data_IF_363902825871
#
_entry.id   IF_363902825871
#
_cell.length_a   1.000
_cell.length_b   1.000
_cell.length_c   1.000
_cell.angle_alpha   90.00
_cell.angle_beta   90.00
_cell.angle_gamma   90.00
#
_symmetry.space_group_name_H-M   'P 1'
#
loop_
_entity.id
_entity.type
_entity.pdbx_description
1 polymer ?
#
# COMPACT_ATOMS: atom_id res chain seq x y z
N UNK A 1 28.28 6.38 -10.98
CA UNK A 1 28.15 5.89 -10.56
C UNK A 1 26.74 5.75 -10.04
N UNK A 2 25.78 4.81 -10.25
CA UNK A 2 25.06 4.32 -9.76
C UNK A 2 24.25 5.05 -8.84
N UNK A 3 23.21 6.01 -8.81
CA UNK A 3 22.30 6.01 -7.66
C UNK A 3 20.81 5.10 -8.05
N UNK A 4 20.69 4.08 -7.90
CA UNK A 4 19.86 3.29 -7.95
C UNK A 4 18.89 4.07 -7.16
N UNK A 5 17.84 4.99 -8.23
CA UNK A 5 16.77 5.35 -7.18
C UNK A 5 16.13 3.93 -7.32
N UNK A 6 16.00 3.33 -5.99
CA UNK A 6 15.05 2.31 -5.38
C UNK A 6 13.40 3.65 -5.39
N UNK A 7 12.44 3.27 -6.38
CA UNK A 7 11.35 3.85 -6.49
C UNK A 7 10.76 3.05 -5.43
N UNK A 8 10.07 3.84 -4.32
CA UNK A 8 9.17 2.91 -3.42
C UNK A 8 8.27 1.99 -4.19
N UNK A 9 7.54 1.87 -5.68
CA UNK A 9 6.93 1.32 -6.18
C UNK A 9 7.40 -0.17 -6.22
N UNK A 10 8.49 0.14 -6.45
CA UNK A 10 9.72 -1.45 -6.95
C UNK A 10 9.22 -2.51 -5.64
N UNK A 11 9.00 -2.27 -4.09
CA UNK A 11 8.89 -3.08 -3.22
C UNK A 11 8.02 -4.12 -3.55
N UNK A 12 8.27 -5.32 -3.87
CA UNK A 12 7.64 -6.26 -3.81
C UNK A 12 6.37 -6.27 -2.44
N UNK A 13 5.07 -6.32 -2.94
CA UNK A 13 3.98 -6.14 -2.33
C UNK A 13 4.02 -7.63 -1.52
N UNK A 14 3.82 -7.32 -0.47
CA UNK A 14 3.59 -8.90 0.54
C UNK A 14 2.36 -9.27 0.06
N UNK A 15 2.14 -10.39 -0.67
CA UNK A 15 1.39 -11.20 -1.53
C UNK A 15 -0.16 -11.64 -0.14
N UNK A 16 -1.28 -11.26 -0.52
CA UNK A 16 -1.99 -12.30 0.37
C UNK A 16 -1.88 -13.73 1.33
N UNK A 17 -1.55 -14.51 0.36
CA UNK A 17 -0.89 -15.68 -0.12
C UNK A 17 0.25 -15.67 1.36
N UNK A 18 1.31 -15.07 0.92
CA UNK A 18 2.11 -15.25 2.25
C UNK A 18 2.20 -14.65 3.30
N UNK A 19 0.91 -14.21 3.38
CA UNK A 19 0.47 -13.37 5.22
C UNK A 19 -0.46 -14.75 6.15
N UNK A 20 -0.85 -15.21 4.98
CA UNK A 20 -1.67 -15.76 5.32
C UNK A 20 -0.97 -17.87 5.31
N UNK A 21 0.16 -17.88 5.15
CA UNK A 21 1.55 -18.96 5.16
C UNK A 21 2.65 -18.91 6.17
N UNK A 22 2.44 -17.35 6.73
CA UNK A 22 2.91 -16.78 7.41
C UNK A 22 2.16 -17.01 8.84
N UNK A 23 1.08 -16.40 9.03
CA UNK A 23 0.18 -16.72 10.27
C UNK A 23 -0.32 -17.86 10.55
N UNK A 24 -0.30 -19.04 9.47
CA UNK A 24 -0.37 -20.14 9.59
C UNK A 24 0.58 -21.21 10.40
N UNK A 25 1.38 -20.90 9.71
CA UNK A 25 2.81 -21.08 10.28
C UNK A 25 3.50 -20.61 11.76
N UNK A 26 2.81 -19.62 12.12
CA UNK A 26 2.82 -19.42 13.53
C UNK A 26 1.83 -19.85 14.52
N UNK A 27 0.51 -19.44 14.17
CA UNK A 27 -0.33 -20.37 14.98
C UNK A 27 0.05 -21.61 15.03
N UNK A 28 0.41 -22.85 14.15
CA UNK A 28 0.83 -24.08 14.00
C UNK A 28 1.94 -24.57 15.28
N UNK A 29 2.99 -23.19 14.77
CA UNK A 29 4.35 -23.38 15.91
C UNK A 29 3.39 -23.18 17.49
N UNK A 30 3.16 -21.91 17.17
CA UNK A 30 2.47 -21.30 19.07
C UNK A 30 1.45 -22.54 19.50
N UNK A 31 0.55 -23.14 18.70
CA UNK A 31 -0.79 -23.98 19.52
C UNK A 31 -0.11 -25.21 19.53
N UNK A 32 0.51 -25.81 18.85
CA UNK A 32 1.60 -27.26 19.20
C UNK A 32 2.59 -26.92 20.20
N UNK A 33 3.56 -25.55 20.14
CA UNK A 33 4.47 -25.74 20.84
C UNK A 33 3.98 -25.37 22.72
N UNK A 34 1.91 -24.99 22.42
CA UNK A 34 1.89 -24.94 23.67
C UNK A 34 1.48 -26.06 24.25
N UNK A 35 0.78 -26.64 23.22
CA UNK A 35 0.71 -28.39 23.74
C UNK A 35 2.00 -29.40 24.48
N UNK A 36 2.72 -29.07 23.15
CA UNK A 36 3.73 -30.10 23.69
C UNK A 36 4.73 -29.53 25.62
N UNK A 37 4.28 -28.40 25.52
CA UNK A 37 5.30 -27.93 26.94
C UNK A 37 4.08 -28.16 27.97
N UNK A 38 2.47 -28.00 27.35
CA UNK A 38 1.66 -28.39 28.76
C UNK A 38 1.78 -30.06 28.90
N UNK A 39 2.47 -30.34 28.23
CA UNK A 39 2.39 -32.38 28.62
C UNK A 39 3.76 -32.50 29.35
N UNK A 40 4.99 -31.39 28.96
CA UNK A 40 6.44 -31.99 29.18
C UNK A 40 6.61 -31.23 30.79
N UNK A 41 6.34 -30.05 30.59
CA UNK A 41 6.14 -28.75 31.77
C UNK A 41 5.01 -28.25 31.59
N UNK A 42 4.31 -28.27 32.36
CA UNK A 42 2.52 -27.60 32.62
C UNK A 42 2.94 -26.50 33.81
N UNK A 43 4.18 -26.62 34.55
CA UNK A 43 4.34 -25.00 35.10
C UNK A 43 4.33 -23.98 34.15
N UNK A 44 5.55 -24.09 33.30
CA UNK A 44 5.71 -22.96 32.41
C UNK A 44 4.84 -22.97 31.24
N UNK A 45 3.82 -23.58 30.86
CA UNK A 45 2.57 -23.49 29.49
C UNK A 45 2.01 -22.12 29.48
N UNK A 46 1.82 -22.03 31.05
CA UNK A 46 0.87 -20.72 31.23
C UNK A 46 2.05 -18.99 30.83
N UNK A 47 3.51 -19.30 30.90
CA UNK A 47 4.67 -18.65 30.47
C UNK A 47 4.48 -18.25 29.20
N UNK A 48 4.98 -19.35 28.75
CA UNK A 48 5.09 -19.85 27.14
C UNK A 48 3.64 -19.13 26.49
N UNK A 49 2.62 -19.87 26.67
CA UNK A 49 1.68 -19.34 25.75
C UNK A 49 1.74 -17.33 25.81
N UNK A 50 1.77 -17.02 27.16
CA UNK A 50 1.76 -15.49 27.03
C UNK A 50 3.01 -14.86 25.92
N UNK A 51 3.83 -15.66 26.19
CA UNK A 51 5.24 -15.18 25.35
C UNK A 51 4.37 -15.15 23.73
N UNK A 52 4.00 -16.37 23.32
CA UNK A 52 3.65 -16.80 22.10
C UNK A 52 2.55 -16.07 21.46
N UNK A 53 1.75 -15.16 22.39
CA UNK A 53 0.77 -14.44 21.82
C UNK A 53 1.20 -13.41 21.86
N UNK A 54 2.01 -13.03 22.67
CA UNK A 54 2.68 -11.71 22.44
C UNK A 54 3.41 -11.74 21.11
N UNK A 55 4.14 -13.00 20.92
CA UNK A 55 4.85 -12.40 19.52
C UNK A 55 3.80 -12.61 18.43
N UNK A 56 3.01 -13.34 18.08
CA UNK A 56 2.41 -13.38 17.62
C UNK A 56 1.37 -11.99 17.18
N UNK A 57 0.92 -11.41 18.51
CA UNK A 57 0.56 -10.14 18.35
C UNK A 57 1.27 -8.92 17.65
N UNK A 58 2.68 -9.04 17.82
CA UNK A 58 3.52 -7.92 17.27
C UNK A 58 3.63 -7.90 15.92
N UNK A 59 3.56 -9.78 15.66
CA UNK A 59 3.50 -10.19 14.01
C UNK A 59 2.85 -9.77 12.88
N UNK A 60 1.49 -10.11 13.87
CA UNK A 60 0.00 -9.13 12.97
C UNK A 60 0.03 -7.85 13.01
N UNK A 61 0.79 -7.67 13.75
CA UNK A 61 0.61 -5.64 13.39
C UNK A 61 1.53 -5.25 12.66
N UNK A 62 2.86 -6.19 12.76
CA UNK A 62 3.76 -5.52 12.00
C UNK A 62 3.18 -5.70 10.48
N UNK A 63 2.94 -7.29 9.81
CA UNK A 63 2.01 -7.33 8.83
C UNK A 63 0.97 -6.34 8.40
N UNK A 64 0.09 -5.95 9.65
CA UNK A 64 -1.11 -5.16 8.95
C UNK A 64 -0.68 -3.97 8.61
N UNK A 65 1.10 -3.33 9.62
CA UNK A 65 1.11 -2.20 9.06
C UNK A 65 1.62 -2.15 7.54
N UNK A 66 2.15 -3.06 7.46
CA UNK A 66 3.54 -3.04 6.50
C UNK A 66 2.06 -3.31 4.72
N UNK A 67 1.04 -4.29 4.83
CA UNK A 67 0.36 -4.36 4.12
C UNK A 67 -1.21 -3.01 4.08
N UNK A 68 -0.93 -2.15 4.74
CA UNK A 68 -1.82 -1.30 5.19
C UNK A 68 -1.05 0.23 4.39
N UNK A 69 0.20 0.15 4.67
CA UNK A 69 0.86 0.99 4.00
C UNK A 69 1.61 1.24 2.49
N UNK A 70 1.27 -0.27 2.24
CA UNK A 70 1.34 -0.60 1.02
C UNK A 70 0.00 0.03 -0.41
N UNK A 71 -1.28 -0.65 0.60
CA UNK A 71 -2.24 -0.37 -0.17
C UNK A 71 -2.50 1.22 -0.38
N UNK A 72 -2.39 2.15 0.78
CA UNK A 72 -2.44 3.79 1.02
C UNK A 72 -1.29 4.16 -0.05
N UNK A 73 -0.15 3.57 -0.21
CA UNK A 73 0.68 4.06 -1.70
C UNK A 73 0.46 3.90 -2.54
N UNK A 74 -0.53 2.60 -3.07
CA UNK A 74 -0.90 2.08 -4.12
C UNK A 74 -1.87 3.24 -4.74
N UNK A 75 -2.49 3.53 -4.15
CA UNK A 75 -3.63 4.53 -3.58
C UNK A 75 -3.62 5.95 -4.07
N UNK A 76 -2.31 6.32 -3.44
CA UNK A 76 -2.15 7.58 -3.78
C UNK A 76 -1.29 7.82 -4.63
N UNK A 77 -0.38 6.93 -5.27
CA UNK A 77 -0.14 6.87 -6.61
C UNK A 77 -1.15 6.74 -7.70
N UNK A 78 -2.04 6.07 -7.94
CA UNK A 78 -3.25 6.15 -8.68
C UNK A 78 -4.02 6.99 -8.51
N UNK A 79 -4.32 7.71 -7.62
CA UNK A 79 -4.81 9.45 -7.25
C UNK A 79 -4.16 10.53 -8.25
N UNK A 80 -2.35 9.80 -8.10
CA UNK A 80 -1.34 11.30 -8.64
C UNK A 80 -1.52 10.65 -10.13
N UNK A 81 -1.44 9.64 -10.50
CA UNK A 81 -1.04 9.32 -11.94
C UNK A 81 -2.81 9.80 -12.83
N UNK A 82 -3.96 9.79 -12.27
CA UNK A 82 -5.35 9.96 -12.53
C UNK A 82 -5.72 11.58 -12.47
N UNK A 83 -4.69 12.23 -12.14
CA UNK A 83 -5.11 13.80 -11.95
C UNK A 83 -4.09 14.37 -12.48
N UNK A 84 -2.89 14.02 -13.03
CA UNK A 84 -1.88 14.97 -13.69
C UNK A 84 -2.46 14.27 -15.11
N UNK A 85 -3.14 13.13 -15.60
CA UNK A 85 -3.86 12.74 -16.85
C UNK A 85 -5.07 13.52 -16.78
N UNK A 86 -5.73 14.35 -15.88
CA UNK A 86 -7.16 15.20 -15.79
C UNK A 86 -6.12 16.29 -16.49
N UNK A 87 -5.38 16.93 -15.13
CA UNK A 87 -5.02 18.21 -15.64
C UNK A 87 -4.38 18.93 -16.63
N UNK A 88 -3.20 17.64 -17.62
CA UNK A 88 -2.80 17.22 -18.87
C UNK A 88 -4.03 17.78 -19.79
N UNK A 89 -5.48 16.95 -19.72
CA UNK A 89 -6.18 17.41 -20.61
C UNK A 89 -7.21 18.42 -20.65
N UNK A 90 -7.22 19.21 -19.29
CA UNK A 90 -7.82 20.33 -18.77
C UNK A 90 -6.92 21.27 -19.36
N UNK A 91 -5.92 21.44 -19.89
CA UNK A 91 -5.00 22.24 -20.52
C UNK A 91 -5.16 22.41 -21.96
N UNK A 92 -4.94 21.02 -22.68
CA UNK A 92 -5.47 21.16 -23.60
C UNK A 92 -6.67 21.28 -24.33
N UNK A 93 -7.63 21.06 -23.51
CA UNK A 93 -8.85 21.64 -23.84
C UNK A 93 -9.19 23.31 -23.68
N UNK A 94 -8.32 23.68 -22.72
CA UNK A 94 -7.76 25.76 -22.37
C UNK A 94 -7.55 25.95 -23.94
N UNK A 95 -6.23 25.68 -23.91
CA UNK A 95 -5.57 25.67 -25.29
C UNK A 95 -6.45 25.95 -26.29
N UNK A 96 -7.19 24.62 -26.56
CA UNK A 96 -8.25 24.78 -27.69
C UNK A 96 -9.30 26.02 -27.60
N UNK A 97 -9.76 25.82 -26.40
CA UNK A 97 -10.57 27.22 -26.27
C UNK A 97 -9.98 28.55 -26.41
N UNK A 98 -8.77 28.67 -26.11
CA UNK A 98 -7.76 29.81 -26.30
C UNK A 98 -8.16 30.05 -27.92
N UNK A 99 -7.54 29.41 -28.21
CA UNK A 99 -7.55 29.36 -29.76
C UNK A 99 -8.46 29.44 -30.80
N UNK A 100 -9.80 28.83 -30.63
CA UNK A 100 -10.92 29.24 -31.17
C UNK A 100 -11.54 30.65 -30.49
N UNK A 101 -11.04 30.95 -29.66
CA UNK A 101 -11.27 32.62 -29.42
C UNK A 101 -10.97 33.73 -29.58
N UNK A 102 -9.40 33.31 -30.23
CA UNK A 102 -8.77 33.96 -31.07
C UNK A 102 -9.02 34.19 -32.44
N UNK A 103 -9.74 33.09 -32.56
CA UNK A 103 -9.88 32.67 -34.20
C UNK A 103 -11.11 33.48 -34.33
N UNK A 104 -12.48 33.37 -33.50
CA UNK A 104 -13.97 33.88 -33.15
C UNK A 104 -13.35 35.28 -33.56
N UNK A 105 -12.23 36.41 -32.30
CA UNK A 105 -12.14 37.91 -32.33
C UNK A 105 -11.59 37.95 -33.41
N UNK A 106 -10.83 37.61 -34.05
CA UNK A 106 -10.30 37.92 -35.47
C UNK A 106 -11.27 37.78 -36.77
N UNK A 107 -12.90 37.58 -36.46
CA UNK A 107 -13.57 37.46 -37.18
C UNK A 107 -14.35 38.54 -36.94
N UNK A 108 -14.70 39.36 -35.24
CA UNK A 108 -15.32 39.88 -35.40
C UNK A 108 -14.60 40.84 -35.73
N UNK A 109 -15.91 42.65 -36.50
CA UNK A 109 -15.23 43.59 -37.14
C UNK A 109 -14.80 44.30 -35.82
N UNK A 110 -14.03 45.60 -35.82
CA UNK A 110 -14.01 46.34 -34.95
C UNK A 110 -15.02 46.78 -34.56
N UNK A 111 -15.62 47.18 -33.09
CA UNK A 111 -17.05 47.54 -32.97
C UNK A 111 -16.38 48.73 -32.23
N UNK A 112 -17.17 49.86 -33.20
CA UNK A 112 -17.05 51.51 -32.89
C UNK A 112 -17.42 51.34 -31.88
#
# INVERSE_FOLDING_TARGET
>A
MTDQQNHPADRPAVSSTVVLVVVGALLLVGLGGAILIHIIRPDASATYTAQALQFLGFMVTVLTIVYGVNKVSAQVGTVQKQTNGTLSKLQEDNQRLHAEKAELLRQLPPKD
#
